data_IF_894761982734
#
_entry.id   IF_894761982734
#
_cell.length_a   1.000
_cell.length_b   1.000
_cell.length_c   1.000
_cell.angle_alpha   90.00
_cell.angle_beta   90.00
_cell.angle_gamma   90.00
#
_symmetry.space_group_name_H-M   'P 1'
#
loop_
_entity.id
_entity.type
_entity.pdbx_description
1 polymer ?
#
# COMPACT_ATOMS: atom_id res chain seq x y z
N UNK A 1 -5.47 10.16 -25.14
CA UNK A 1 -4.76 8.92 -25.21
C UNK A 1 -5.29 8.45 -23.52
N UNK A 2 -6.65 7.38 -23.73
CA UNK A 2 -7.09 6.62 -22.58
C UNK A 2 -6.06 5.55 -21.89
N UNK A 3 -5.85 5.79 -20.25
CA UNK A 3 -5.03 4.32 -20.40
C UNK A 3 -6.04 3.41 -19.47
N UNK A 4 -5.76 2.19 -20.29
CA UNK A 4 -6.57 0.87 -19.58
C UNK A 4 -5.42 0.30 -18.84
N UNK A 5 -5.61 0.04 -17.40
CA UNK A 5 -4.75 -1.19 -16.59
C UNK A 5 -5.87 -2.46 -16.69
N UNK A 6 -5.25 -3.44 -17.48
CA UNK A 6 -5.95 -4.41 -17.80
C UNK A 6 -5.03 -5.48 -16.73
N UNK A 7 -5.31 -4.94 -15.75
CA UNK A 7 -4.60 -6.01 -14.50
C UNK A 7 -5.36 -6.67 -13.90
N UNK A 8 -5.74 -8.10 -13.60
CA UNK A 8 -6.51 -8.36 -13.06
C UNK A 8 -6.38 -8.09 -11.16
N UNK A 9 -8.00 -7.63 -10.89
CA UNK A 9 -7.83 -7.55 -9.15
C UNK A 9 -7.02 -7.61 -8.44
N UNK A 10 -7.29 -9.34 -7.99
CA UNK A 10 -6.34 -10.49 -7.53
C UNK A 10 -4.93 -10.23 -7.38
N UNK A 11 -4.11 -9.61 -8.56
CA UNK A 11 -2.81 -9.50 -9.06
C UNK A 11 -2.40 -7.89 -8.02
N UNK A 12 -3.44 -6.91 -8.70
CA UNK A 12 -3.28 -5.50 -7.56
C UNK A 12 -3.71 -6.17 -5.91
N UNK A 13 -4.11 -6.80 -5.85
CA UNK A 13 -4.73 -7.52 -3.98
C UNK A 13 -3.16 -7.87 -3.50
N UNK A 14 -2.63 -8.74 -4.03
CA UNK A 14 -1.20 -9.87 -4.11
C UNK A 14 -0.12 -8.41 -3.98
N UNK A 15 -0.43 -7.79 -4.90
CA UNK A 15 0.74 -6.53 -5.02
C UNK A 15 0.77 -5.68 -3.82
N UNK A 16 -0.34 -5.09 -3.42
CA UNK A 16 -0.48 -4.23 -2.18
C UNK A 16 -0.23 -5.11 -0.89
N UNK A 17 -0.45 -6.26 -0.69
CA UNK A 17 -0.52 -7.17 0.50
C UNK A 17 1.37 -7.43 0.76
N UNK A 18 2.07 -7.28 -0.64
CA UNK A 18 3.67 -7.40 -0.73
C UNK A 18 4.04 -6.47 -0.23
N UNK A 19 3.45 -5.09 -0.52
CA UNK A 19 3.87 -3.59 -0.28
C UNK A 19 3.81 -3.68 1.11
N UNK A 20 2.79 -4.13 1.99
CA UNK A 20 2.06 -3.34 3.27
C UNK A 20 3.69 -4.99 4.08
N UNK A 21 3.53 -6.23 3.94
CA UNK A 21 4.72 -7.00 4.34
C UNK A 21 5.88 -6.44 4.38
N UNK A 22 6.11 -5.55 2.87
CA UNK A 22 7.57 -5.26 2.99
C UNK A 22 7.69 -3.90 4.09
N UNK A 23 6.90 -3.31 3.93
CA UNK A 23 6.71 -1.93 5.13
C UNK A 23 6.88 -2.45 6.17
N UNK A 24 6.29 -3.58 6.65
CA UNK A 24 6.47 -3.86 8.26
C UNK A 24 7.65 -4.52 8.51
N UNK A 25 8.01 -5.13 7.46
CA UNK A 25 9.62 -6.31 7.74
C UNK A 25 10.82 -4.99 7.65
N UNK A 26 10.51 -3.94 7.17
CA UNK A 26 11.50 -2.68 6.51
C UNK A 26 11.44 -1.97 8.21
N UNK A 27 10.17 -1.61 8.52
CA UNK A 27 9.94 -1.36 10.00
C UNK A 27 10.84 -1.62 11.32
N UNK A 28 9.98 -3.19 11.13
CA UNK A 28 11.11 -3.76 12.30
C UNK A 28 12.70 -3.49 12.14
N UNK A 29 13.13 -3.77 10.81
CA UNK A 29 14.19 -3.71 10.92
C UNK A 29 15.12 -2.41 10.77
N UNK A 30 14.37 -1.56 10.37
CA UNK A 30 15.37 -0.15 10.74
C UNK A 30 15.38 -0.07 12.60
N UNK A 31 14.38 -0.34 13.42
CA UNK A 31 14.15 -0.34 14.77
C UNK A 31 15.02 -1.36 15.54
N UNK A 32 15.34 -2.54 15.14
CA UNK A 32 16.38 -3.66 14.97
C UNK A 32 17.45 -2.50 15.14
N UNK A 33 18.24 -2.37 14.03
CA UNK A 33 19.23 -1.76 13.91
C UNK A 33 19.44 -0.45 14.62
N UNK A 34 18.43 0.41 14.93
CA UNK A 34 18.73 1.37 15.54
C UNK A 34 19.03 1.70 17.40
N UNK A 35 18.75 0.16 17.94
CA UNK A 35 18.83 0.03 19.42
C UNK A 35 19.78 -1.53 19.22
N UNK A 36 20.53 -1.33 18.10
CA UNK A 36 22.04 -1.92 18.22
C UNK A 36 22.47 -1.39 19.54
N UNK A 37 23.00 -2.34 20.61
CA UNK A 37 23.87 -1.98 21.92
C UNK A 37 24.94 -2.22 21.48
N UNK A 38 25.91 -1.05 22.03
CA UNK A 38 27.48 -0.93 21.40
C UNK A 38 28.26 -0.25 23.15
N UNK A 39 27.40 -0.63 24.30
CA UNK A 39 28.04 -0.81 25.67
C UNK A 39 29.19 -1.52 25.90
N UNK A 40 29.44 -2.77 25.41
CA UNK A 40 30.57 -3.57 25.65
C UNK A 40 31.67 -3.42 24.56
N UNK A 41 31.31 -2.51 23.53
CA UNK A 41 32.63 -2.56 22.82
C UNK A 41 33.26 -1.39 23.30
N UNK A 42 34.51 -1.44 22.44
CA UNK A 42 35.67 -0.19 22.91
C UNK A 42 34.90 0.86 21.81
N UNK A 43 35.72 2.06 22.32
CA UNK A 43 35.23 3.02 21.67
C UNK A 43 35.36 3.31 20.14
N UNK A 44 36.70 2.34 19.86
CA UNK A 44 36.74 2.65 18.35
C UNK A 44 35.82 1.76 17.38
N UNK A 45 34.99 0.79 18.18
CA UNK A 45 34.66 -0.63 17.92
C UNK A 45 33.02 0.50 17.49
N UNK A 46 32.79 0.88 18.71
CA UNK A 46 31.60 1.60 18.89
C UNK A 46 31.08 2.63 18.03
N UNK A 47 31.98 3.35 17.87
CA UNK A 47 32.35 4.63 16.76
C UNK A 47 32.31 4.12 15.43
N UNK A 48 32.55 2.57 15.33
CA UNK A 48 32.53 2.19 13.51
C UNK A 48 31.13 2.09 13.54
N UNK A 49 30.50 1.20 14.50
CA UNK A 49 29.42 0.80 14.46
C UNK A 49 27.90 2.16 14.53
N UNK A 50 28.33 2.94 14.97
CA UNK A 50 27.71 3.99 14.49
C UNK A 50 27.13 4.59 13.74
N UNK A 51 28.73 4.95 13.75
CA UNK A 51 29.28 5.35 11.56
C UNK A 51 28.24 4.69 10.41
N UNK A 52 28.08 3.09 10.78
CA UNK A 52 27.30 2.51 10.35
C UNK A 52 25.99 2.06 10.05
N UNK A 53 25.63 2.22 11.22
CA UNK A 53 24.12 2.37 11.86
C UNK A 53 23.52 3.46 11.44
N UNK A 54 23.81 4.63 11.88
CA UNK A 54 23.22 5.88 11.98
C UNK A 54 22.57 6.22 10.45
N UNK A 55 23.11 6.02 9.35
CA UNK A 55 23.09 6.41 8.20
C UNK A 55 21.52 5.53 7.23
N UNK A 56 22.40 3.92 7.80
CA UNK A 56 21.65 2.62 7.38
C UNK A 56 19.95 2.73 8.44
N UNK A 57 20.21 3.69 9.51
CA UNK A 57 18.34 3.67 9.92
C UNK A 57 17.74 4.43 8.93
N UNK A 58 18.77 5.56 8.63
CA UNK A 58 17.86 6.32 8.10
C UNK A 58 17.13 5.96 6.79
N UNK A 59 18.06 4.84 5.84
CA UNK A 59 17.68 4.80 4.31
C UNK A 59 16.57 3.79 4.94
N UNK A 60 16.79 2.39 5.21
CA UNK A 60 16.04 1.65 5.46
C UNK A 60 14.05 2.60 6.28
N UNK A 61 14.45 3.38 6.87
CA UNK A 61 12.87 4.02 6.99
C UNK A 61 12.49 4.84 6.38
N UNK A 62 13.27 5.15 5.15
CA UNK A 62 12.91 5.90 4.01
C UNK A 62 12.40 4.75 2.67
N UNK A 63 12.96 3.90 3.36
CA UNK A 63 12.62 2.80 2.42
C UNK A 63 10.87 2.08 2.85
N UNK A 64 10.73 1.53 3.65
CA UNK A 64 10.09 1.21 4.86
C UNK A 64 8.55 2.33 4.62
N UNK A 65 9.03 4.16 4.43
CA UNK A 65 7.87 4.64 4.57
C UNK A 65 7.09 4.74 3.04
N UNK A 66 8.33 4.23 2.04
CA UNK A 66 8.00 4.12 0.33
C UNK A 66 7.28 3.59 0.24
N UNK A 67 6.98 2.31 0.90
CA UNK A 67 6.80 0.75 0.67
C UNK A 67 5.05 0.92 1.06
N UNK A 68 5.03 1.58 2.06
CA UNK A 68 3.94 1.40 2.61
C UNK A 68 3.10 2.85 2.10
N UNK A 69 4.02 4.07 1.61
CA UNK A 69 3.18 5.22 0.65
C UNK A 69 2.50 4.12 -0.94
N UNK A 70 3.31 3.45 -1.23
CA UNK A 70 2.49 2.12 -2.32
C UNK A 70 1.47 1.32 -2.20
N UNK A 71 1.41 0.60 -0.93
CA UNK A 71 0.52 -0.16 -0.44
C UNK A 71 -0.76 0.32 -0.21
N UNK A 72 -0.55 2.19 0.45
CA UNK A 72 -1.82 3.00 0.25
C UNK A 72 -2.34 3.39 -0.71
N UNK A 73 -1.54 3.80 -1.51
CA UNK A 73 -1.94 4.39 -3.48
C UNK A 73 -2.91 2.79 -3.97
N UNK A 74 -2.59 1.64 -3.48
CA UNK A 74 -3.65 0.55 -4.06
C UNK A 74 -4.87 0.70 -3.32
N UNK A 75 -5.10 1.26 -1.99
CA UNK A 75 -6.23 1.30 -0.94
C UNK A 75 -6.99 2.95 -1.79
N UNK A 76 -6.07 3.78 -1.94
CA UNK A 76 -6.54 5.09 -2.70
C UNK A 76 -6.94 4.92 -4.07
N UNK A 77 -6.82 4.01 -5.12
CA UNK A 77 -7.05 3.75 -6.39
C UNK A 77 -8.32 3.16 -6.45
N UNK A 78 -8.24 1.72 -5.27
CA UNK A 78 -9.75 0.67 -4.98
C UNK A 78 -10.83 2.16 -4.58
N UNK A 79 -10.65 2.99 -4.07
CA UNK A 79 -11.75 3.34 -3.11
C UNK A 79 -12.20 4.14 -4.48
N UNK A 80 -11.55 4.87 -5.07
CA UNK A 80 -11.64 5.84 -6.54
C UNK A 80 -12.50 4.72 -7.45
N UNK A 81 -12.35 3.41 -7.87
CA UNK A 81 -13.00 2.67 -8.51
C UNK A 81 -14.19 2.65 -7.92
N UNK A 82 -14.23 1.93 -6.59
CA UNK A 82 -15.91 1.89 -5.97
C UNK A 82 -16.67 2.85 -6.68
N UNK A 83 -16.13 4.74 -5.88
CA UNK A 83 -16.99 6.09 -6.01
C UNK A 83 -17.33 6.32 -7.36
N UNK A 84 -16.29 5.75 -8.34
CA UNK A 84 -16.71 6.18 -10.13
C UNK A 84 -17.53 4.60 -10.26
N UNK A 85 -17.71 3.73 -10.23
CA UNK A 85 -18.47 2.65 -10.52
C UNK A 85 -20.16 3.08 -9.74
N UNK A 86 -20.13 3.60 -8.31
CA UNK A 86 -21.41 3.85 -7.66
C UNK A 86 -22.06 4.90 -8.78
N UNK A 87 -20.88 5.69 -8.54
CA UNK A 87 -22.01 6.93 -9.51
C UNK A 87 -22.29 6.76 -11.06
N UNK A 88 -21.67 5.93 -11.76
CA UNK A 88 -22.14 5.13 -13.19
C UNK A 88 -23.29 4.20 -13.02
N UNK A 89 -23.06 3.84 -11.64
CA UNK A 89 -24.60 2.64 -11.03
C UNK A 89 -26.16 4.10 -11.28
N UNK A 90 -25.89 4.64 -10.53
CA UNK A 90 -27.05 5.53 -9.79
C UNK A 90 -27.36 6.79 -11.48
N UNK A 91 -25.99 6.83 -12.20
CA UNK A 91 -26.53 7.22 -13.68
C UNK A 91 -27.61 6.65 -14.42
N UNK A 92 -26.80 5.57 -14.49
CA UNK A 92 -27.72 4.37 -15.13
C UNK A 92 -29.60 3.59 -14.83
N UNK A 93 -29.47 4.14 -13.10
CA UNK A 93 -30.73 3.88 -12.57
C UNK A 93 -31.74 4.93 -12.91
N UNK A 94 -30.67 6.16 -13.30
CA UNK A 94 -31.60 7.51 -13.65
C UNK A 94 -32.23 7.78 -14.93
N UNK A 95 -31.67 7.01 -15.88
CA UNK A 95 -32.23 6.90 -17.04
C UNK A 95 -33.02 5.08 -17.03
N UNK A 96 -33.05 4.77 -16.26
CA UNK A 96 -34.40 3.28 -15.96
C UNK A 96 -35.59 3.87 -16.14
N UNK A 97 -36.94 3.16 -16.33
CA UNK A 97 -38.13 3.56 -16.09
C UNK A 97 -38.36 3.58 -14.71
N UNK A 98 -39.06 4.41 -14.30
CA UNK A 98 -39.33 4.71 -12.66
C UNK A 98 -39.94 3.34 -11.70
N UNK A 99 -40.36 2.53 -12.64
CA UNK A 99 -40.61 1.23 -11.92
C UNK A 99 -39.33 0.48 -11.57
N UNK A 100 -38.28 0.61 -12.72
CA UNK A 100 -37.16 -0.16 -12.64
C UNK A 100 -36.11 0.38 -11.83
N UNK A 101 -36.05 1.54 -11.34
CA UNK A 101 -34.81 2.85 -10.08
C UNK A 101 -34.33 2.20 -9.66
N UNK A 102 -34.83 1.66 -8.67
CA UNK A 102 -34.72 1.12 -7.44
C UNK A 102 -34.31 -0.73 -7.54
N UNK A 103 -34.26 -0.91 -8.97
CA UNK A 103 -33.69 -2.48 -8.85
C UNK A 103 -32.39 -2.39 -8.50
N UNK A 104 -31.73 -3.28 -7.20
CA UNK A 104 -30.86 -3.97 -6.59
C UNK A 104 -29.79 -4.02 -7.64
N UNK A 105 -28.60 -3.33 -7.59
CA UNK A 105 -27.07 -3.99 -8.22
C UNK A 105 -26.40 -4.51 -7.42
N UNK A 106 -26.48 -5.76 -7.83
CA UNK A 106 -26.18 -7.46 -7.84
C UNK A 106 -24.87 -7.12 -8.50
N UNK A 107 -23.68 -7.51 -7.59
CA UNK A 107 -22.49 -7.72 -8.07
C UNK A 107 -22.42 -8.98 -9.00
N UNK A 108 -22.05 -8.78 -10.04
CA UNK A 108 -22.16 -10.36 -10.85
C UNK A 108 -20.92 -10.58 -10.92
N UNK A 109 -20.50 -11.90 -10.14
CA UNK A 109 -19.03 -12.44 -10.40
C UNK A 109 -19.48 -13.17 -12.01
N UNK A 110 -18.07 -12.48 -12.43
CA UNK A 110 -18.17 -13.21 -14.13
C UNK A 110 -16.99 -14.44 -13.80
N UNK A 111 -17.35 -16.02 -14.41
CA UNK A 111 -16.83 -17.08 -14.46
C UNK A 111 -15.49 -17.05 -15.07
#
# INVERSE_FOLDING_TARGET
MTITLDVPYAVLKAARERWDEAADELDGAWHRLAKVSTSDLSDVVAGSVAAFADPWVDEVKAVARRAQGYAEEFVFFRRMLVLVDQAQAERLRALLPWAEREAAVREVSWP
#
